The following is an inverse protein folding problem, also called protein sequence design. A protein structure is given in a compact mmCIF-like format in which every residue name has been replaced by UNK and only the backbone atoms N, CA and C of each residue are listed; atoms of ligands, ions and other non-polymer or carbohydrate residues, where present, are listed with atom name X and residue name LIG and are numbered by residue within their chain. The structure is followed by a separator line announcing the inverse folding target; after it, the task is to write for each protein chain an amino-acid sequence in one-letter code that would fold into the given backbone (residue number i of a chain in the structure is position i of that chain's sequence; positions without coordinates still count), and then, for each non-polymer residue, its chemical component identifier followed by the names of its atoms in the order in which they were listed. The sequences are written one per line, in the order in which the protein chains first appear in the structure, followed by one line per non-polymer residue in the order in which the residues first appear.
data_IF_643533374593
#
_entry.id   IF_643533374593
#
_cell.length_a   1.000
_cell.length_b   1.000
_cell.length_c   1.000
_cell.angle_alpha   90.00
_cell.angle_beta   90.00
_cell.angle_gamma   90.00
#
_symmetry.space_group_name_H-M   'P 1'
#
loop_
_entity.id
_entity.type
_entity.pdbx_description
1 polymer ?
#
# COMPACT_ATOMS: atom_id res chain seq x y z
N UNK A 1 15.53 -9.85 -7.72
CA UNK A 1 16.54 -10.20 -6.69
C UNK A 1 15.74 -10.89 -5.29
N UNK A 2 16.56 -12.03 -5.42
CA UNK A 2 16.43 -12.61 -3.83
C UNK A 2 16.56 -11.73 -2.99
N UNK A 3 15.52 -11.93 -1.80
CA UNK A 3 15.30 -11.47 -0.30
C UNK A 3 16.64 -12.06 0.22
N UNK A 4 16.93 -11.75 1.01
CA UNK A 4 18.39 -12.52 1.84
C UNK A 4 17.42 -13.69 2.74
N UNK A 5 18.05 -15.23 2.96
CA UNK A 5 17.33 -15.51 3.81
C UNK A 5 16.67 -14.70 5.00
N UNK A 6 15.36 -15.66 5.66
CA UNK A 6 15.30 -15.24 7.08
C UNK A 6 13.78 -15.24 7.21
N UNK A 7 13.27 -14.47 8.23
CA UNK A 7 11.71 -14.23 8.64
C UNK A 7 10.85 -13.60 7.88
N UNK A 8 11.58 -12.40 7.36
CA UNK A 8 10.48 -11.63 5.83
C UNK A 8 10.62 -12.67 4.77
N UNK A 9 11.69 -13.54 4.21
CA UNK A 9 11.73 -13.98 3.15
C UNK A 9 11.15 -15.24 2.98
N UNK A 10 10.81 -16.08 4.85
CA UNK A 10 9.89 -16.65 4.77
C UNK A 10 8.60 -16.01 4.58
N UNK A 11 8.14 -15.22 5.55
CA UNK A 11 6.17 -14.78 5.30
C UNK A 11 5.95 -14.20 3.70
N UNK A 12 7.05 -13.68 2.91
CA UNK A 12 6.51 -12.98 1.59
C UNK A 12 6.62 -14.39 0.49
N UNK A 13 7.30 -15.27 0.85
CA UNK A 13 7.13 -16.51 -0.21
C UNK A 13 6.50 -17.66 0.70
N UNK A 14 5.36 -17.45 1.32
CA UNK A 14 4.43 -17.73 1.96
C UNK A 14 3.08 -17.75 1.27
N UNK A 15 2.61 -18.40 0.50
CA UNK A 15 1.43 -18.01 -0.73
C UNK A 15 0.16 -17.39 -0.03
N UNK A 16 -0.28 -17.90 1.66
CA UNK A 16 -1.28 -17.84 2.21
C UNK A 16 -1.14 -15.80 2.68
N UNK A 17 0.24 -15.61 2.73
CA UNK A 17 0.23 -14.06 3.23
C UNK A 17 0.58 -13.18 1.65
N UNK A 18 0.92 -13.79 0.67
CA UNK A 18 0.53 -13.14 -0.85
C UNK A 18 -0.15 -12.16 -0.56
N UNK A 19 -1.23 -12.36 -0.59
CA UNK A 19 -2.44 -11.53 -1.29
C UNK A 19 -2.28 -10.47 -0.33
N UNK A 20 -1.95 -10.07 1.19
CA UNK A 20 -2.16 -9.50 2.42
C UNK A 20 -0.65 -8.01 1.72
N UNK A 21 0.53 -8.76 1.54
CA UNK A 21 1.14 -8.11 0.66
C UNK A 21 1.06 -7.19 -0.31
N UNK A 22 0.04 -8.29 -1.46
CA UNK A 22 -0.87 -7.18 -2.84
C UNK A 22 -1.56 -6.00 -1.92
N UNK A 23 -2.17 -6.48 -1.47
CA UNK A 23 -3.35 -5.23 -1.16
C UNK A 23 -2.66 -3.98 -0.34
N UNK A 24 -1.42 -4.51 0.62
CA UNK A 24 -1.09 -3.58 1.00
C UNK A 24 -0.31 -2.50 -0.11
N UNK A 25 0.11 -2.92 -1.25
CA UNK A 25 0.91 -2.20 -1.77
C UNK A 25 0.05 -1.38 -2.62
N UNK A 26 -1.16 -1.67 -2.91
CA UNK A 26 -2.65 -1.14 -3.56
C UNK A 26 -3.53 -0.52 -2.46
N UNK A 27 -3.13 -0.52 -1.03
CA UNK A 27 -4.07 0.24 -0.42
C UNK A 27 -3.79 1.96 -0.19
N UNK A 28 -2.89 2.37 -0.50
CA UNK A 28 -2.73 4.28 -1.02
C UNK A 28 -3.20 4.31 -2.55
N UNK A 29 -3.28 3.21 -3.53
CA UNK A 29 -3.65 4.20 -4.40
C UNK A 29 -5.25 4.13 -4.21
N UNK A 30 -5.39 2.99 -3.79
CA UNK A 30 -7.46 2.84 -3.68
C UNK A 30 -8.08 3.74 -2.85
N UNK A 31 -7.55 4.63 -2.28
CA UNK A 31 -8.34 6.27 -2.11
C UNK A 31 -8.10 6.71 -3.26
N UNK A 32 -7.23 7.00 -3.76
CA UNK A 32 -7.49 8.13 -5.31
C UNK A 32 -8.80 7.56 -5.91
N UNK A 33 -9.17 5.95 -6.01
CA UNK A 33 -9.86 5.27 -7.00
C UNK A 33 -11.47 5.86 -6.62
N UNK A 34 -11.19 6.44 -5.67
CA UNK A 34 -12.30 7.04 -4.67
C UNK A 34 -12.48 8.62 -4.23
N UNK A 35 -11.45 9.14 -4.81
CA UNK A 35 -11.13 10.54 -4.45
C UNK A 35 -11.46 11.01 -2.93
N UNK A 36 -10.81 9.99 -2.31
CA UNK A 36 -10.85 9.80 -0.56
C UNK A 36 -9.48 10.26 0.29
N UNK A 37 -9.64 11.36 0.60
CA UNK A 37 -8.29 12.09 1.32
C UNK A 37 -7.17 10.79 1.93
N UNK A 38 -7.62 9.65 2.08
CA UNK A 38 -6.72 9.33 3.30
C UNK A 38 -5.81 8.16 1.43
N UNK A 39 -6.25 8.45 0.19
CA UNK A 39 -5.27 8.25 -0.55
C UNK A 39 -3.92 8.61 -1.01
N UNK A 40 -3.92 10.15 -0.80
CA UNK A 40 -2.67 10.90 -0.33
C UNK A 40 -1.79 10.47 0.84
N UNK A 41 -2.87 10.59 2.04
CA UNK A 41 -2.03 10.56 3.14
C UNK A 41 -1.61 9.03 3.73
N UNK A 42 -2.09 7.72 3.00
CA UNK A 42 -1.52 6.35 3.18
C UNK A 42 0.04 6.37 2.35
N UNK A 43 0.50 7.17 1.47
CA UNK A 43 1.58 7.17 0.67
C UNK A 43 3.21 7.92 1.63
N UNK A 44 2.42 8.29 2.44
CA UNK A 44 3.64 9.41 3.47
C UNK A 44 3.79 8.78 5.03
N UNK A 45 4.97 8.99 5.25
CA UNK A 45 5.68 8.44 5.83
C UNK A 45 4.83 8.64 7.43
N UNK A 46 4.33 9.83 7.83
CA UNK A 46 2.94 9.74 9.40
C UNK A 46 2.18 8.27 9.18
N UNK A 47 1.34 8.06 8.17
CA UNK A 47 0.60 6.95 8.04
C UNK A 47 1.23 5.07 8.28
N UNK A 48 2.75 5.42 7.48
CA UNK A 48 3.51 4.33 7.83
C UNK A 48 4.04 4.38 9.27
N UNK A 49 4.49 5.59 9.65
CA UNK A 49 4.71 5.23 11.33
C UNK A 49 3.58 5.15 12.07
N UNK A 50 2.56 5.26 12.12
CA UNK A 50 1.10 4.67 12.96
C UNK A 50 0.95 3.78 12.82
N UNK A 51 0.82 3.27 11.74
CA UNK A 51 0.92 1.33 11.45
C UNK A 51 2.26 0.77 11.97
N UNK A 52 2.84 1.42 12.19
CA UNK A 52 4.27 0.63 12.66
C UNK A 52 3.79 0.84 14.19
N UNK A 53 3.49 1.44 14.76
CA UNK A 53 2.91 1.84 16.83
C UNK A 53 2.12 1.02 16.76
N UNK A 54 1.35 0.76 15.75
CA UNK A 54 0.22 0.17 15.79
C UNK A 54 0.16 -1.37 15.96
N UNK A 55 1.07 -2.01 15.06
CA UNK A 55 1.80 -3.66 14.74
C UNK A 55 2.76 -3.84 16.40
N UNK A 56 3.38 -2.77 16.84
CA UNK A 56 4.07 -2.79 17.89
C UNK A 56 3.71 -3.14 19.24
N UNK A 57 2.73 -2.06 19.14
CA UNK A 57 1.73 -2.45 20.56
C UNK A 57 0.81 -3.17 20.68
N UNK A 58 0.25 -3.75 19.70
CA UNK A 58 -0.41 -4.95 19.45
C UNK A 58 0.01 -6.01 19.61
N UNK A 59 1.25 -6.33 19.15
CA UNK A 59 1.97 -7.91 19.27
C UNK A 59 2.90 -7.70 19.65
N UNK A 60 3.65 -6.93 20.05
CA UNK A 60 4.45 -6.32 21.19
C UNK A 60 5.77 -7.70 20.24
N UNK A 61 6.28 -7.38 19.56
CA UNK A 61 6.94 -7.96 18.42
C UNK A 61 6.82 -9.95 18.36
N UNK A 62 5.56 -9.94 18.91
CA UNK A 62 5.25 -11.72 18.62
C UNK A 62 4.21 -11.87 17.05
N UNK A 63 5.22 -12.02 16.38
CA UNK A 63 4.69 -11.91 15.11
C UNK A 63 4.23 -14.03 14.58
N UNK A 64 3.78 -14.81 15.68
CA UNK A 64 3.56 -16.05 15.66
C UNK A 64 2.70 -16.44 15.25
N UNK A 65 1.43 -15.88 15.37
CA UNK A 65 -0.02 -15.84 14.85
C UNK A 65 -0.46 -15.32 13.13
N UNK A 66 -1.07 -16.22 12.96
CA UNK A 66 -1.50 -15.64 11.59
C UNK A 66 -2.31 -14.81 11.14
N UNK A 67 -3.05 -13.71 12.27
CA UNK A 67 -3.55 -12.30 12.37
C UNK A 67 -2.17 -11.40 12.34
N UNK A 68 -1.11 -12.17 13.28
CA UNK A 68 -0.20 -11.23 13.44
C UNK A 68 0.59 -11.04 11.77
N UNK A 69 0.88 -12.08 11.35
CA UNK A 69 1.57 -12.45 10.18
C UNK A 69 0.80 -11.63 8.99
N UNK A 70 -0.44 -11.81 8.77
CA UNK A 70 -1.19 -10.88 7.84
C UNK A 70 -0.77 -9.70 7.85
N UNK A 71 -1.11 -9.23 9.14
CA UNK A 71 -0.91 -7.70 9.35
C UNK A 71 0.27 -7.11 9.07
N UNK A 72 1.30 -8.13 9.07
CA UNK A 72 2.98 -7.73 8.79
C UNK A 72 2.97 -7.61 7.12
N UNK A 73 2.36 -8.76 6.34
CA UNK A 73 2.65 -8.56 5.01
C UNK A 73 2.22 -7.51 4.67
N UNK A 74 0.85 -6.95 5.15
CA UNK A 74 -0.22 -5.70 4.14
C UNK A 74 0.83 -4.77 5.00
N UNK A 75 1.54 -4.28 5.95
CA UNK A 75 2.72 -3.41 6.23
C UNK A 75 3.89 -3.25 5.68
N UNK A 76 4.05 -4.38 5.00
CA UNK A 76 5.53 -4.68 4.12
C UNK A 76 4.72 -4.12 2.65
N UNK A 77 4.06 -4.62 2.07
CA UNK A 77 2.90 -4.51 1.12
C UNK A 77 3.02 -2.59 1.15
N UNK A 78 2.52 -2.14 1.85
CA UNK A 78 2.63 -0.73 2.67
C UNK A 78 3.93 -0.16 1.82
N UNK A 79 4.84 -0.30 2.83
CA UNK A 79 6.07 0.32 2.87
C UNK A 79 6.85 0.26 1.41
N UNK A 80 6.43 -1.21 0.30
CA UNK A 80 7.42 -1.28 -0.86
C UNK A 80 6.31 -0.49 -1.56
N UNK A 81 5.40 -0.21 -1.73
CA UNK A 81 4.53 0.89 -2.87
C UNK A 81 5.08 2.46 -2.19
N UNK A 82 5.33 3.24 -0.88
CA UNK A 82 5.78 4.28 -0.51
C UNK A 82 7.49 4.48 -1.13
N UNK A 83 7.78 3.51 -1.36
CA UNK A 83 9.42 3.52 -1.42
C UNK A 83 9.56 3.49 -3.16
N UNK A 84 8.20 2.54 -3.80
CA UNK A 84 8.47 2.26 -5.22
C UNK A 84 8.28 3.45 -6.26
N UNK A 85 6.88 4.19 -5.29
CA UNK A 85 6.60 5.66 -5.61
C UNK A 85 7.42 6.48 -5.79
N UNK A 86 8.02 6.72 -4.60
CA UNK A 86 9.25 7.66 -4.52
C UNK A 86 10.27 7.50 -5.23
N UNK A 87 11.14 6.42 -5.27
CA UNK A 87 11.63 6.02 -6.69
C UNK A 87 11.37 6.50 -8.34
N UNK A 88 9.73 6.37 -8.06
CA UNK A 88 9.71 6.25 -9.51
C UNK A 88 9.29 8.11 -9.68
N UNK A 89 8.86 8.57 -9.10
CA UNK A 89 9.16 9.89 -8.81
C UNK A 89 10.19 10.95 -8.98
N UNK A 90 10.90 10.22 -8.44
CA UNK A 90 12.67 11.15 -7.98
C UNK A 90 13.66 10.53 -9.32
N UNK A 91 13.43 9.37 -9.87
CA UNK A 91 14.21 9.22 -11.20
C UNK A 91 13.79 9.04 -12.41
N UNK A 92 12.01 8.62 -12.19
CA UNK A 92 11.77 8.32 -13.40
C UNK A 92 10.82 9.41 -14.45
N UNK A 93 9.52 10.23 -13.13
CA UNK A 93 9.01 11.15 -13.85
C UNK A 93 9.47 12.31 -14.20
N UNK A 94 10.76 12.88 -12.69
CA UNK A 94 11.19 14.44 -13.04
C UNK A 94 12.48 14.14 -14.40
N UNK A 95 13.02 12.86 -14.80
CA UNK A 95 14.01 13.14 -15.64
C UNK A 95 12.71 12.56 -17.10
N UNK A 96 11.51 12.24 -17.22
CA UNK A 96 10.96 12.38 -17.79
C UNK A 96 10.46 13.42 -18.61
N UNK A 97 10.05 14.24 -17.94
CA UNK A 97 9.47 15.79 -18.02
C UNK A 97 10.81 16.69 -18.53
N UNK A 98 11.92 16.45 -17.98
CA UNK A 98 12.42 16.87 -18.36
C UNK A 98 13.49 16.68 -19.92
N UNK A 99 13.29 15.77 -20.02
CA UNK A 99 12.87 15.03 -21.96
C UNK A 99 12.59 15.26 -22.75
N UNK A 100 11.15 15.16 -21.97
CA UNK A 100 10.23 14.95 -23.27
C UNK A 100 9.02 16.14 -23.04
N UNK A 101 8.78 16.81 -21.80
CA UNK A 101 7.58 17.76 -21.03
C UNK A 101 6.59 16.86 -20.28
N UNK A 102 5.59 17.75 -20.09
CA UNK A 102 4.76 17.35 -19.08
C UNK A 102 4.37 16.31 -19.47
N UNK A 103 4.53 15.10 -19.03
CA UNK A 103 3.80 13.53 -19.77
C UNK A 103 2.77 13.25 -18.33
N UNK A 104 1.38 13.25 -18.71
CA UNK A 104 0.40 13.33 -17.96
C UNK A 104 0.46 11.50 -18.00
N UNK A 105 -0.23 10.71 -16.92
CA UNK A 105 -0.66 9.84 -16.73
C UNK A 105 0.97 8.94 -17.32
N UNK A 106 1.92 8.89 -17.11
CA UNK A 106 3.29 8.14 -17.23
C UNK A 106 3.07 6.61 -16.30
N UNK A 107 2.72 7.01 -15.27
CA UNK A 107 2.59 6.30 -14.17
C UNK A 107 1.68 4.76 -14.37
N UNK A 108 0.78 5.41 -15.11
CA UNK A 108 -0.37 4.30 -15.50
C UNK A 108 0.43 3.02 -16.59
N UNK A 109 1.01 4.30 -17.59
CA UNK A 109 1.13 3.62 -18.59
C UNK A 109 2.54 2.19 -18.27
N UNK A 110 3.42 3.06 -17.34
CA UNK A 110 4.44 1.35 -16.40
C UNK A 110 3.44 0.60 -15.99
N UNK A 111 2.76 0.67 -15.10
CA UNK A 111 1.98 -0.78 -14.59
C UNK A 111 1.33 -1.07 -15.59
N UNK A 112 0.82 -1.02 -16.70
CA UNK A 112 0.56 -1.82 -18.00
C UNK A 112 1.41 -2.46 -18.17
N UNK A 113 2.61 -1.76 -18.40
CA UNK A 113 3.97 -2.37 -19.13
C UNK A 113 4.61 -3.26 -18.11
N UNK A 114 4.35 -3.03 -17.15
CA UNK A 114 4.96 -3.91 -16.19
C UNK A 114 4.15 -5.17 -15.76
N UNK A 115 2.83 -4.98 -15.92
CA UNK A 115 2.16 -6.03 -15.73
C UNK A 115 2.20 -7.10 -16.79
N UNK A 116 1.90 -6.58 -18.44
CA UNK A 116 1.74 -7.27 -19.65
C UNK A 116 2.93 -7.71 -20.04
N UNK A 117 4.41 -7.19 -19.57
CA UNK A 117 5.29 -7.30 -19.98
C UNK A 117 6.27 -8.74 -19.60
N UNK A 118 6.02 -8.43 -18.07
CA UNK A 118 6.74 -9.37 -17.12
C UNK A 118 5.46 -10.64 -17.06
N UNK A 119 4.14 -10.34 -17.38
CA UNK A 119 3.31 -11.21 -16.75
C UNK A 119 2.99 -11.61 -15.52
N UNK A 120 3.00 -10.36 -14.74
CA UNK A 120 2.55 -10.02 -13.15
C UNK A 120 1.08 -10.43 -13.28
N UNK A 121 0.77 -11.76 -12.85
CA UNK A 121 -0.30 -11.98 -12.27
C UNK A 121 -0.92 -11.37 -10.53
N UNK A 122 -1.83 -10.53 -11.01
CA UNK A 122 -2.55 -9.79 -9.31
C UNK A 122 -3.77 -10.86 -8.99
N UNK A 123 -3.80 -10.83 -7.54
CA UNK A 123 -4.34 -12.11 -6.60
C UNK A 123 -5.63 -10.99 -6.55
N UNK A 124 -6.91 -11.66 -6.93
CA UNK A 124 -8.30 -11.28 -6.72
C UNK A 124 -8.92 -10.34 -5.16
N UNK A 125 -8.07 -10.57 -4.24
CA UNK A 125 -8.59 -11.14 -3.11
C UNK A 125 -7.58 -9.41 -2.22
N UNK A 126 -8.83 -8.62 -1.48
CA UNK A 126 -8.88 -7.14 -1.10
C UNK A 126 -9.06 -7.59 0.34
N UNK A 127 -7.56 -8.18 0.78
CA UNK A 127 -7.82 -8.08 2.33
C UNK A 127 -6.61 -7.37 2.56
N UNK A 128 -7.55 -6.42 3.82
CA UNK A 128 -6.87 -5.86 4.78
C UNK A 128 -7.35 -5.72 5.99
N UNK A 129 -6.52 -5.14 7.21
CA UNK A 129 -7.17 -4.79 8.61
C UNK A 129 -8.37 -3.72 8.82
N UNK A 130 -9.31 -3.69 8.02
CA UNK A 130 -10.14 -2.99 7.99
C UNK A 130 -11.50 -1.86 9.19
N UNK A 131 -11.11 -3.25 10.24
CA UNK A 131 -11.75 -2.50 11.24
C UNK A 131 -10.63 -1.33 12.04
N UNK A 132 -9.45 -1.64 12.12
CA UNK A 132 -8.51 -1.06 12.51
C UNK A 132 -7.83 0.19 11.55
N UNK A 133 -8.00 0.11 10.27
CA UNK A 133 -7.08 1.11 9.84
C UNK A 133 -7.68 2.81 9.93
N UNK A 134 -9.16 2.99 10.32
CA UNK A 134 -9.40 4.33 10.86
C UNK A 134 -8.88 4.55 11.93
N UNK A 135 -8.87 3.95 12.63
CA UNK A 135 -7.89 4.55 13.97
C UNK A 135 -6.58 4.68 13.55
N UNK A 136 -5.94 3.88 12.79
CA UNK A 136 -4.22 3.97 12.16
C UNK A 136 -4.70 5.51 11.51
N UNK A 137 -4.97 5.32 11.11
CA UNK A 137 -4.96 7.12 9.68
C UNK A 137 -5.68 8.09 10.91
N UNK A 138 -6.26 7.74 11.70
CA UNK A 138 -6.76 9.01 12.67
C UNK A 138 -5.49 9.41 13.61
N UNK A 139 -4.50 8.39 14.06
CA UNK A 139 -3.56 7.85 14.68
C UNK A 139 -2.18 8.81 14.34
N UNK A 140 -2.63 8.78 12.72
CA UNK A 140 -0.91 9.41 11.66
C UNK A 140 -1.33 10.82 11.84
N UNK A 141 -2.59 11.14 12.38
CA UNK A 141 -2.66 13.06 12.20
C UNK A 141 -1.26 13.43 13.23
N UNK A 142 -1.37 12.77 14.28
CA UNK A 142 -0.31 12.69 15.31
C UNK A 142 1.28 13.15 14.93
N UNK A 143 1.96 12.59 14.14
CA UNK A 143 2.47 12.81 12.91
C UNK A 143 2.91 13.37 11.68
N UNK A 144 1.87 14.38 11.54
CA UNK A 144 1.45 14.63 10.52
C UNK A 144 0.91 14.82 9.21
N UNK A 145 -0.25 13.57 9.26
CA UNK A 145 -1.42 13.60 8.05
C UNK A 145 -2.18 14.79 8.53
N UNK A 146 -2.87 14.74 7.17
CA UNK A 146 -3.86 16.13 7.67
C UNK A 146 -5.35 15.44 8.20
N UNK A 147 -5.91 16.64 8.92
CA UNK A 147 -7.00 15.69 10.05
C UNK A 147 -7.95 15.42 9.11
N UNK A 148 -8.53 15.43 7.43
CA UNK A 148 -9.20 15.39 6.55
C UNK A 148 -9.51 13.50 6.75
N UNK A 149 -8.30 12.65 7.41
CA UNK A 149 -8.85 11.13 7.87
C UNK A 149 -9.47 11.13 8.49
N UNK A 150 -9.28 11.86 9.83
CA UNK A 150 -10.45 11.51 11.12
C UNK A 150 -11.87 10.73 10.67
N UNK A 151 -12.54 11.33 9.54
CA UNK A 151 -13.51 11.13 9.08
C UNK A 151 -13.15 9.67 8.16
N UNK A 152 -12.87 9.01 7.97
CA UNK A 152 -12.48 7.88 6.58
C UNK A 152 -13.12 6.83 8.00
N UNK A 153 -14.55 5.77 6.94
CA UNK A 153 -14.91 5.06 7.57
C UNK A 153 -13.82 3.55 7.37
N UNK A 154 -14.71 2.22 7.64
CA UNK A 154 -14.21 1.15 6.96
C UNK A 154 -15.38 1.04 5.95
N UNK A 155 -16.23 1.15 5.84
CA UNK A 155 -16.83 1.23 4.56
C UNK A 155 -15.92 2.15 3.46
N UNK A 156 -15.32 2.97 3.51
CA UNK A 156 -14.84 4.11 2.60
C UNK A 156 -13.43 2.99 2.54
N UNK A 157 -12.93 2.99 3.08
CA UNK A 157 -11.38 1.81 2.84
C UNK A 157 -11.98 0.67 2.30
N UNK A 158 -13.37 0.11 2.49
CA UNK A 158 -13.78 -1.36 1.57
C UNK A 158 -14.02 -1.17 -0.15
N UNK A 159 -14.75 0.16 0.23
CA UNK A 159 -15.34 0.74 -1.30
C UNK A 159 -13.76 0.75 -2.25
N UNK A 160 -12.97 1.74 -1.85
CA UNK A 160 -11.56 2.03 -2.36
C UNK A 160 -10.89 1.30 -2.80
N UNK A 161 -10.37 0.20 -1.70
CA UNK A 161 -10.32 -1.33 -2.07
C UNK A 161 -11.19 -2.00 -3.26
N UNK A 162 -11.93 -2.03 -3.19
CA UNK A 162 -13.11 -2.68 -4.30
C UNK A 162 -13.04 -2.12 -5.90
N UNK A 163 -12.82 -0.69 -5.67
CA UNK A 163 -12.95 -0.05 -6.90
C UNK A 163 -11.39 -0.51 -7.38
N UNK A 164 -10.11 -0.39 -6.86
CA UNK A 164 -9.06 -0.55 -6.76
C UNK A 164 -8.92 -1.73 -8.09
N UNK A 165 -9.76 -2.79 -7.09
CA UNK A 165 -9.66 -3.98 -8.21
C UNK A 165 -10.35 -4.25 -9.30
N UNK A 166 -11.28 -3.33 -9.82
CA UNK A 166 -12.00 -3.21 -10.80
C UNK A 166 -11.53 -2.44 -11.72
N UNK A 167 -10.55 -1.51 -11.44
CA UNK A 167 -9.60 -0.71 -12.42
C UNK A 167 -8.08 -1.66 -12.73
N UNK A 168 -7.69 -2.39 -12.25
CA UNK A 168 -7.04 -3.46 -12.50
C UNK A 168 -7.09 -4.54 -13.63
N UNK A 169 -7.90 -4.72 -13.58
CA UNK A 169 -9.03 -5.67 -14.34
C UNK A 169 -9.95 -5.21 -16.03
N UNK A 170 -10.01 -3.81 -15.95
CA UNK A 170 -10.55 -3.64 -17.65
C UNK A 170 -9.28 -2.88 -18.31
#
# INVERSE_FOLDING_TARGET
SELPPGPIQTLLSDPLYAPMMEAGSMFPDSGYAIESPYGEEAHWPPFVRAYQEWLTERYQGDFSSVEAKQNLAFFLGLVSHGVADQTYDTMMLARSEEIEGPVGDVDREADYFIIIDEGVQLFTQSWAPFADLPAILTDSVAYGSNPSVNDISEGTLVEGMGRMEFVIFI
#
